data_IF_690351082974
#
_entry.id   IF_690351082974
#
_cell.length_a   1.000
_cell.length_b   1.000
_cell.length_c   1.000
_cell.angle_alpha   90.00
_cell.angle_beta   90.00
_cell.angle_gamma   90.00
#
_symmetry.space_group_name_H-M   'P 1'
#
loop_
_entity.id
_entity.type
_entity.pdbx_description
1 polymer ?
#
# COMPACT_ATOMS: atom_id res chain seq x y z
N UNK A 1 14.14 -10.01 -10.15
CA UNK A 1 13.86 -8.73 -9.41
C UNK A 1 13.42 -7.58 -9.85
N UNK A 2 12.22 -7.27 -9.98
CA UNK A 2 11.37 -5.99 -10.94
C UNK A 2 11.95 -4.63 -9.32
N UNK A 3 12.70 -4.39 -9.29
CA UNK A 3 13.45 -3.40 -8.17
C UNK A 3 12.02 -2.26 -8.57
N UNK A 4 11.60 -1.66 -9.72
CA UNK A 4 10.88 -0.57 -9.87
C UNK A 4 9.56 -1.22 -9.82
N UNK A 5 8.73 -2.32 -9.80
CA UNK A 5 7.47 -2.58 -9.25
C UNK A 5 7.36 -2.37 -7.61
N UNK A 6 8.52 -3.02 -7.17
CA UNK A 6 8.60 -3.14 -5.42
C UNK A 6 8.93 -1.11 -4.81
N UNK A 7 9.83 -0.52 -5.47
CA UNK A 7 9.78 0.92 -5.95
C UNK A 7 8.45 1.65 -6.16
N UNK A 8 7.77 1.21 -6.62
CA UNK A 8 6.21 1.83 -6.88
C UNK A 8 5.32 1.31 -5.89
N UNK A 9 4.87 -0.12 -5.38
CA UNK A 9 4.33 -0.60 -4.47
C UNK A 9 4.58 0.12 -3.06
N UNK A 10 5.82 0.46 -2.90
CA UNK A 10 6.28 1.29 -1.79
C UNK A 10 5.73 2.48 -1.91
N UNK A 11 5.77 3.77 -3.15
CA UNK A 11 5.19 5.15 -3.54
C UNK A 11 3.22 4.69 -2.86
N UNK A 12 2.93 3.91 -3.95
CA UNK A 12 1.36 3.77 -3.38
C UNK A 12 0.53 3.52 -1.81
N UNK A 13 1.94 2.62 -1.40
CA UNK A 13 1.14 2.64 0.43
C UNK A 13 1.84 3.09 1.24
N UNK A 14 2.92 4.33 0.65
CA UNK A 14 3.44 5.18 1.77
C UNK A 14 2.14 6.53 1.45
N UNK A 15 1.47 6.75 -0.15
CA UNK A 15 0.30 8.04 0.13
C UNK A 15 -1.06 7.14 0.81
N UNK A 16 -1.11 6.12 0.35
CA UNK A 16 -2.43 5.34 1.39
C UNK A 16 -2.31 5.25 2.69
N UNK A 17 -0.99 5.32 2.76
CA UNK A 17 -0.86 5.85 4.93
C UNK A 17 -1.07 6.76 5.10
N UNK A 18 -0.54 7.91 4.44
CA UNK A 18 -0.36 9.03 4.46
C UNK A 18 -1.85 9.39 4.40
N UNK A 19 -2.55 9.18 3.39
CA UNK A 19 -4.08 9.41 3.36
C UNK A 19 -5.10 9.70 4.57
N UNK A 20 -4.57 7.63 4.99
CA UNK A 20 -5.45 7.28 6.04
C UNK A 20 -5.30 8.42 7.09
N UNK A 21 -3.64 8.31 7.90
CA UNK A 21 -3.68 9.01 8.84
C UNK A 21 -4.14 10.72 8.86
N UNK A 22 -4.72 10.92 7.69
CA UNK A 22 -4.90 12.78 7.69
C UNK A 22 -6.57 12.38 7.56
N UNK A 23 -7.33 11.40 7.14
CA UNK A 23 -8.54 11.17 7.04
C UNK A 23 -9.00 10.94 8.76
N UNK A 24 -8.34 10.00 9.54
CA UNK A 24 -7.82 9.56 10.83
C UNK A 24 -8.04 10.88 11.85
N UNK A 25 -7.00 12.01 11.57
CA UNK A 25 -6.95 12.93 12.69
C UNK A 25 -7.46 14.64 12.08
N UNK A 26 -8.87 14.18 10.66
CA UNK A 26 -9.42 15.22 10.24
C UNK A 26 -10.66 15.13 11.40
N UNK A 27 -11.00 14.09 12.42
CA UNK A 27 -12.14 14.09 13.29
C UNK A 27 -11.17 15.59 14.17
N UNK A 28 -10.11 14.70 15.19
CA UNK A 28 -9.29 15.91 16.07
C UNK A 28 -9.46 17.17 15.18
N UNK A 29 -8.71 17.46 14.07
CA UNK A 29 -8.57 18.85 13.27
C UNK A 29 -10.07 19.36 13.26
N UNK A 30 -10.93 19.01 13.07
CA UNK A 30 -12.00 19.78 12.86
C UNK A 30 -12.60 19.65 14.63
N UNK A 31 -12.23 19.23 15.37
CA UNK A 31 -12.35 18.93 16.73
C UNK A 31 -11.92 20.42 17.63
N UNK A 32 -10.84 20.59 17.23
CA UNK A 32 -9.79 20.92 18.04
C UNK A 32 -9.75 22.80 17.30
N UNK A 33 -9.43 22.73 16.00
CA UNK A 33 -9.42 23.76 15.51
C UNK A 33 -10.62 24.40 14.45
N UNK A 34 -11.89 23.98 14.46
CA UNK A 34 -13.32 24.45 14.25
C UNK A 34 -12.92 24.64 12.10
N UNK A 35 -11.88 24.28 11.77
CA UNK A 35 -11.48 24.46 10.40
C UNK A 35 -12.13 23.11 9.15
N UNK A 36 -13.02 23.39 8.57
CA UNK A 36 -13.11 23.04 7.13
C UNK A 36 -12.26 22.41 6.51
N UNK A 37 -11.22 21.39 6.60
CA UNK A 37 -10.33 21.58 5.35
C UNK A 37 -10.99 20.87 4.09
N UNK A 38 -11.16 22.20 3.15
CA UNK A 38 -11.89 21.94 1.57
C UNK A 38 -12.05 20.43 1.42
N UNK A 39 -13.43 20.44 0.60
CA UNK A 39 -14.41 18.99 0.39
C UNK A 39 -13.55 18.44 -0.61
N UNK A 40 -13.33 19.30 -1.59
CA UNK A 40 -12.77 18.44 -2.97
C UNK A 40 -11.62 17.75 -2.69
N UNK A 41 -10.71 17.95 -1.86
CA UNK A 41 -9.18 17.13 -1.90
C UNK A 41 -9.65 15.83 -0.98
N UNK A 42 -10.70 15.51 0.00
CA UNK A 42 -11.41 14.73 0.64
C UNK A 42 -12.22 13.55 -0.11
N UNK A 43 -12.57 13.75 -1.21
CA UNK A 43 -13.06 12.76 -2.11
C UNK A 43 -11.88 12.41 -2.92
N UNK A 44 -11.48 12.72 -3.91
CA UNK A 44 -10.10 12.32 -4.28
C UNK A 44 -9.32 11.07 -3.59
N UNK A 45 -8.95 11.59 -2.17
CA UNK A 45 -8.13 10.87 -0.86
C UNK A 45 -8.87 9.49 -0.53
N UNK A 46 -10.25 9.66 -0.25
CA UNK A 46 -11.41 8.40 -0.05
C UNK A 46 -11.36 7.37 -1.05
N UNK A 47 -11.39 7.81 -2.04
CA UNK A 47 -11.74 7.19 -3.93
C UNK A 47 -10.37 6.47 -3.43
N UNK A 48 -9.10 7.02 -3.37
CA UNK A 48 -7.73 6.06 -3.29
C UNK A 48 -7.76 5.34 -2.28
N UNK A 49 -7.70 5.63 -1.03
CA UNK A 49 -8.10 4.46 0.03
C UNK A 49 -8.97 3.63 -0.03
N UNK A 50 -9.71 3.70 -0.58
CA UNK A 50 -11.20 2.36 -1.08
C UNK A 50 -10.78 1.94 -2.20
N UNK A 51 -9.57 2.16 -2.82
CA UNK A 51 -8.94 1.19 -4.36
C UNK A 51 -7.95 0.66 -4.04
N UNK A 52 -7.12 1.17 -2.59
CA UNK A 52 -5.80 0.35 -2.07
C UNK A 52 -6.80 -0.85 -1.10
N UNK A 53 -7.36 -0.06 -0.34
CA UNK A 53 -8.31 -1.04 0.62
C UNK A 53 -8.67 -2.65 -0.39
N UNK A 54 -9.50 -2.12 -1.15
CA UNK A 54 -9.86 -2.99 -2.13
C UNK A 54 -9.14 -4.53 -2.62
N UNK A 55 -8.30 -3.37 -3.28
CA UNK A 55 -6.90 -4.12 -3.80
C UNK A 55 -6.02 -5.17 -2.64
N UNK A 56 -5.93 -4.95 -1.71
CA UNK A 56 -5.15 -5.85 -0.70
C UNK A 56 -6.39 -6.65 0.07
N UNK A 57 -7.59 -6.09 -0.21
CA UNK A 57 -8.57 -7.51 0.14
C UNK A 57 -8.78 -8.46 -0.85
N UNK A 58 -8.19 -8.15 -2.07
CA UNK A 58 -8.22 -9.34 -3.32
C UNK A 58 -7.20 -10.80 -2.90
N UNK A 59 -5.95 -9.62 -2.39
CA UNK A 59 -4.43 -10.63 -1.96
C UNK A 59 -4.76 -11.88 -1.07
N UNK A 60 -4.22 -12.51 -1.05
CA UNK A 60 -3.99 -13.93 -0.77
C UNK A 60 -3.49 -13.40 1.12
N UNK A 61 -3.74 -14.15 2.12
CA UNK A 61 -3.13 -13.61 3.33
C UNK A 61 -2.27 -13.39 3.39
N UNK A 62 -1.42 -13.85 3.09
CA UNK A 62 0.56 -13.96 2.82
C UNK A 62 0.86 -13.00 2.12
N UNK A 63 0.27 -12.52 1.02
CA UNK A 63 0.58 -11.68 -0.18
C UNK A 63 0.16 -10.34 0.75
N UNK A 64 -0.91 -10.30 1.65
CA UNK A 64 -1.41 -8.77 2.40
C UNK A 64 -0.17 -8.50 3.12
N UNK A 65 -0.02 -9.79 4.26
CA UNK A 65 0.52 -9.44 5.13
C UNK A 65 2.14 -8.97 4.89
N UNK A 66 2.62 -9.54 3.82
CA UNK A 66 4.10 -9.43 3.31
C UNK A 66 4.40 -7.76 3.01
N UNK A 67 3.29 -7.01 2.31
CA UNK A 67 2.93 -5.99 2.12
C UNK A 67 3.03 -4.92 2.85
N UNK A 68 1.82 -5.09 4.15
CA UNK A 68 1.83 -4.81 5.11
C UNK A 68 2.79 -4.46 5.86
N UNK A 69 3.48 -5.61 6.45
CA UNK A 69 4.99 -5.49 7.50
C UNK A 69 5.90 -4.73 7.08
N UNK A 70 6.77 -4.89 5.26
CA UNK A 70 7.70 -4.24 4.83
C UNK A 70 7.09 -2.77 4.50
N UNK A 71 5.89 -2.16 3.69
CA UNK A 71 5.73 -1.03 3.68
C UNK A 71 4.85 -0.19 4.56
N UNK A 72 4.18 -0.55 5.10
CA UNK A 72 3.31 0.54 6.22
C UNK A 72 4.13 -0.11 7.71
N UNK A 73 4.23 -1.19 8.12
CA UNK A 73 5.15 -1.20 9.39
C UNK A 73 6.50 -1.00 9.58
N UNK A 74 6.86 -1.16 8.10
CA UNK A 74 8.63 -0.83 7.55
C UNK A 74 9.32 -1.41 8.40
N UNK A 75 9.38 -3.23 8.26
CA UNK A 75 9.99 -4.18 8.78
C UNK A 75 11.23 -4.83 7.51
N UNK A 76 12.24 -4.72 8.13
CA UNK A 76 13.39 -5.02 7.46
C UNK A 76 13.49 -6.62 7.20
N UNK A 77 13.92 -7.33 5.60
CA UNK A 77 14.04 -8.37 5.30
C UNK A 77 14.84 -9.10 6.40
N UNK A 78 15.77 -8.80 7.88
CA UNK A 78 15.80 -9.61 8.39
C UNK A 78 14.94 -9.83 9.83
N UNK A 79 13.99 -9.58 9.30
CA UNK A 79 12.96 -9.53 10.87
C UNK A 79 11.96 -10.63 10.10
N UNK A 80 12.24 -11.47 8.77
CA UNK A 80 11.75 -12.12 8.60
C UNK A 80 12.17 -13.89 8.76
N UNK A 81 11.56 -15.01 9.14
CA UNK A 81 12.36 -16.32 9.14
C UNK A 81 12.35 -16.84 7.48
N UNK A 82 12.75 -16.61 6.55
CA UNK A 82 12.88 -16.81 5.04
C UNK A 82 13.87 -16.34 4.75
N UNK A 83 13.90 -17.40 3.66
CA UNK A 83 15.67 -17.28 3.07
C UNK A 83 15.90 -15.73 2.15
N UNK A 84 16.73 -15.02 1.70
CA UNK A 84 16.48 -14.27 0.82
C UNK A 84 15.86 -14.10 -0.33
N UNK A 85 15.97 -15.39 -1.08
CA UNK A 85 14.87 -15.57 -1.90
C UNK A 85 13.33 -15.72 -2.11
N UNK A 86 13.69 -16.78 -1.06
CA UNK A 86 11.75 -17.09 -0.63
C UNK A 86 11.39 -15.25 0.04
N UNK A 87 11.82 -14.36 0.11
CA UNK A 87 11.45 -13.12 0.60
C UNK A 87 11.71 -12.25 -0.43
N UNK A 88 12.42 -12.22 -1.40
CA UNK A 88 11.54 -11.37 -2.68
C UNK A 88 11.14 -11.70 -3.68
N UNK A 89 10.80 -13.15 -3.68
CA UNK A 89 9.80 -14.01 -4.40
C UNK A 89 8.56 -13.69 -4.03
N UNK A 90 8.51 -13.93 -2.73
CA UNK A 90 6.91 -13.80 -1.79
C UNK A 90 6.56 -11.88 -1.99
N UNK A 91 7.62 -11.23 -2.13
CA UNK A 91 7.34 -9.97 -2.05
C UNK A 91 6.99 -9.16 -3.66
N UNK A 92 7.64 -9.83 -4.70
CA UNK A 92 7.63 -9.62 -5.97
C UNK A 92 6.26 -9.95 -6.54
N UNK A 93 5.89 -11.31 -5.96
CA UNK A 93 4.61 -11.93 -6.56
C UNK A 93 3.19 -11.09 -5.64
N UNK A 94 3.52 -10.43 -4.72
CA UNK A 94 2.73 -9.76 -3.93
C UNK A 94 2.48 -8.08 -4.64
N UNK A 95 3.28 -7.75 -5.45
CA UNK A 95 3.35 -6.30 -5.88
C UNK A 95 2.85 -6.74 -7.03
N UNK A 96 3.02 -7.90 -7.65
CA UNK A 96 2.41 -7.91 -9.17
C UNK A 96 1.15 -7.99 -8.95
N UNK A 97 0.44 -8.72 -7.78
CA UNK A 97 -1.03 -9.18 -7.71
C UNK A 97 -1.72 -7.73 -7.24
N UNK A 98 -1.20 -6.86 -6.22
CA UNK A 98 -1.38 -5.66 -5.87
C UNK A 98 -1.86 -4.94 -6.83
N UNK A 99 -0.77 -4.89 -7.95
CA UNK A 99 -1.08 -4.14 -9.34
C UNK A 99 -2.05 -4.24 -10.35
N UNK A 100 -2.36 -5.50 -10.36
CA UNK A 100 -3.05 -6.46 -10.80
C UNK A 100 -4.38 -5.73 -10.10
N UNK A 101 -4.23 -6.11 -8.81
CA UNK A 101 -5.72 -5.89 -8.55
C UNK A 101 -6.33 -4.47 -8.42
N UNK A 102 -5.42 -3.79 -8.71
CA UNK A 102 -5.32 -2.06 -8.59
C UNK A 102 -6.20 -1.38 -10.03
N UNK A 103 -6.13 -2.65 -11.25
CA UNK A 103 -6.03 -2.33 -12.31
C UNK A 103 -4.95 -1.77 -13.36
N UNK A 104 -3.95 -1.90 -12.74
CA UNK A 104 -2.99 -1.40 -12.90
C UNK A 104 -1.57 -2.50 -13.37
N UNK A 105 -1.72 -2.13 -15.03
CA UNK A 105 -0.90 -3.85 -16.13
C UNK A 105 0.57 -3.33 -15.81
N UNK A 106 0.67 -4.10 -14.80
CA UNK A 106 2.71 -4.02 -14.92
C UNK A 106 3.11 -5.38 -15.93
N UNK A 107 4.15 -4.52 -16.81
CA UNK A 107 4.44 -5.26 -17.93
C UNK A 107 5.53 -5.95 -17.04
N UNK A 108 5.00 -7.27 -16.58
CA UNK A 108 5.61 -8.56 -16.00
C UNK A 108 6.24 -9.30 -17.68
N UNK A 109 7.72 -8.65 -18.07
CA UNK A 109 8.31 -9.80 -19.13
C UNK A 109 8.89 -10.70 -18.32
N UNK A 110 8.09 -11.98 -18.57
CA UNK A 110 8.78 -13.46 -18.34
C UNK A 110 9.77 -13.55 -18.87
N UNK A 111 10.95 -13.46 -18.03
CA UNK A 111 12.30 -13.76 -17.89
C UNK A 111 12.36 -15.98 -18.04
#
# INVERSE_FOLDING_TARGET
MNKQMINDAKKYLKRYEFFRKRIDNSEIIKSVFNQDFSEDNSSDMLSYIQLVETSLKQLKKEEKNILIDVFLKRKHRTEFNYSCASFYRLLNRACSNFFYSMGIMYQTNPC
#
